data_IF_541868755176
#
_entry.id   IF_541868755176
#
_cell.length_a   1.000
_cell.length_b   1.000
_cell.length_c   1.000
_cell.angle_alpha   90.00
_cell.angle_beta   90.00
_cell.angle_gamma   90.00
#
_symmetry.space_group_name_H-M   'P 1'
#
loop_
_entity.id
_entity.type
_entity.pdbx_description
1 polymer ?
#
# COMPACT_ATOMS: atom_id res chain seq x y z
N UNK A 1 14.46 -13.80 14.43
CA UNK A 1 14.96 -13.26 13.53
C UNK A 1 15.54 -13.99 12.69
N UNK A 2 16.49 -14.44 12.12
CA UNK A 2 16.79 -15.39 11.54
C UNK A 2 15.64 -15.45 10.37
N UNK A 3 14.39 -16.40 10.79
CA UNK A 3 13.11 -17.05 10.37
C UNK A 3 12.63 -15.75 9.20
N UNK A 4 12.32 -14.75 10.52
CA UNK A 4 11.89 -13.55 9.81
C UNK A 4 12.29 -12.69 8.60
N UNK A 5 13.91 -12.62 8.28
CA UNK A 5 14.84 -11.80 7.61
C UNK A 5 14.45 -13.28 6.70
N UNK A 6 14.02 -14.38 7.05
CA UNK A 6 14.17 -15.35 5.41
C UNK A 6 12.87 -15.12 4.99
N UNK A 7 11.74 -15.07 5.68
CA UNK A 7 10.53 -14.27 4.89
C UNK A 7 10.75 -13.26 3.78
N UNK A 8 12.13 -12.62 4.08
CA UNK A 8 11.81 -11.44 3.21
C UNK A 8 13.36 -11.66 2.46
N UNK A 9 12.65 -11.99 1.31
CA UNK A 9 14.37 -11.94 0.16
C UNK A 9 14.09 -10.45 -0.28
N UNK A 10 15.56 -10.30 -1.17
CA UNK A 10 15.96 -9.20 -1.79
C UNK A 10 15.62 -9.37 -3.28
N UNK A 11 14.65 -8.73 -4.39
CA UNK A 11 14.97 -8.31 -5.31
C UNK A 11 16.17 -8.27 -6.03
N UNK A 12 16.39 -9.63 -6.75
CA UNK A 12 17.49 -9.81 -7.46
C UNK A 12 16.75 -8.85 -9.43
N UNK A 13 16.73 -7.97 -9.88
CA UNK A 13 16.89 -7.90 -10.99
C UNK A 13 18.28 -8.13 -12.13
N UNK A 14 17.14 -9.05 -13.26
CA UNK A 14 17.96 -9.77 -13.40
C UNK A 14 18.21 -9.13 -14.95
N UNK A 15 19.56 -7.86 -15.09
CA UNK A 15 19.36 -6.64 -15.96
C UNK A 15 21.39 -6.33 -15.78
N UNK A 16 22.24 -6.76 -14.77
CA UNK A 16 23.75 -6.97 -14.72
C UNK A 16 24.69 -7.93 -15.35
N UNK A 17 24.08 -9.18 -15.80
CA UNK A 17 24.58 -9.77 -16.61
C UNK A 17 25.08 -9.66 -18.32
N UNK A 18 25.32 -8.18 -19.05
CA UNK A 18 25.78 -8.09 -19.86
C UNK A 18 27.09 -8.66 -20.21
N UNK A 19 27.60 -9.93 -20.33
CA UNK A 19 29.12 -10.02 -21.09
C UNK A 19 30.21 -9.81 -21.82
N UNK A 20 31.22 -8.45 -21.48
CA UNK A 20 31.79 -7.93 -21.76
C UNK A 20 31.84 -8.19 -23.83
N UNK A 21 31.74 -7.59 -24.01
CA UNK A 21 31.50 -7.56 -25.87
C UNK A 21 33.07 -7.38 -26.01
N UNK A 22 33.59 -8.76 -26.61
CA UNK A 22 34.66 -8.58 -27.48
C UNK A 22 34.91 -7.90 -28.46
N UNK A 23 35.51 -6.95 -28.78
CA UNK A 23 35.88 -6.53 -30.55
C UNK A 23 35.74 -7.42 -31.31
N UNK A 24 35.31 -6.99 -32.32
CA UNK A 24 35.31 -7.71 -33.72
C UNK A 24 36.01 -6.99 -34.55
N UNK A 25 37.30 -8.07 -35.39
CA UNK A 25 38.03 -7.67 -36.15
C UNK A 25 37.42 -8.13 -37.65
N UNK A 26 37.24 -6.88 -38.72
CA UNK A 26 37.05 -6.78 -40.10
C UNK A 26 37.14 -8.18 -41.12
N UNK A 27 36.26 -8.25 -42.62
CA UNK A 27 36.15 -9.09 -43.11
C UNK A 27 37.60 -9.64 -43.44
N UNK A 28 37.05 -10.84 -43.70
CA UNK A 28 37.76 -11.22 -45.23
C UNK A 28 36.62 -12.67 -45.53
N UNK A 29 36.60 -12.75 -47.46
CA UNK A 29 35.93 -13.24 -48.21
C UNK A 29 36.33 -14.75 -47.98
N UNK A 30 35.51 -15.59 -48.05
CA UNK A 30 35.63 -17.03 -49.13
C UNK A 30 34.48 -18.32 -49.18
N UNK A 31 33.61 -18.04 -50.29
CA UNK A 31 33.30 -19.14 -51.05
C UNK A 31 32.76 -20.54 -50.04
N UNK A 32 31.23 -20.70 -50.38
CA UNK A 32 30.25 -21.92 -50.84
C UNK A 32 30.94 -23.22 -51.04
N UNK A 33 31.04 -24.51 -51.56
CA UNK A 33 29.05 -24.74 -51.54
C UNK A 33 28.56 -25.94 -50.64
N UNK A 34 26.84 -26.32 -50.86
CA UNK A 34 26.44 -27.47 -51.03
C UNK A 34 25.62 -27.95 -49.63
N UNK A 35 24.42 -27.86 -49.72
CA UNK A 35 23.53 -28.59 -50.06
C UNK A 35 23.12 -30.11 -48.91
N UNK A 36 22.16 -31.02 -49.01
CA UNK A 36 20.92 -30.60 -48.29
C UNK A 36 19.97 -32.06 -47.74
N UNK A 37 18.80 -31.56 -47.00
CA UNK A 37 18.20 -32.38 -46.95
C UNK A 37 16.71 -32.08 -45.70
N UNK A 38 15.40 -31.69 -46.43
CA UNK A 38 14.03 -32.63 -46.56
C UNK A 38 14.11 -33.64 -45.45
N UNK A 39 12.77 -33.39 -44.99
CA UNK A 39 11.60 -34.11 -44.82
C UNK A 39 10.60 -33.25 -43.41
N UNK A 40 8.82 -33.85 -44.33
CA UNK A 40 8.36 -32.98 -43.02
C UNK A 40 7.31 -33.58 -42.45
N UNK A 41 6.37 -33.16 -41.83
CA UNK A 41 5.04 -33.67 -40.95
C UNK A 41 4.61 -34.77 -41.35
N UNK A 42 4.02 -35.39 -40.41
CA UNK A 42 2.82 -36.20 -40.72
C UNK A 42 1.65 -36.51 -39.25
N UNK A 43 0.39 -36.06 -39.41
CA UNK A 43 -0.76 -36.28 -38.44
C UNK A 43 -1.11 -37.33 -38.53
N UNK A 44 -2.02 -37.56 -36.88
CA UNK A 44 -2.69 -38.13 -36.70
C UNK A 44 -3.87 -38.77 -35.69
N UNK A 45 -5.01 -38.65 -35.17
CA UNK A 45 -5.95 -38.79 -34.55
C UNK A 45 -6.45 -40.29 -34.02
N UNK A 46 -6.80 -40.45 -32.75
CA UNK A 46 -8.49 -41.13 -32.57
C UNK A 46 -8.33 -42.09 -31.09
N UNK A 47 -9.20 -41.96 -30.33
CA UNK A 47 -9.90 -42.85 -29.86
C UNK A 47 -9.53 -42.99 -28.27
N UNK A 48 -10.33 -43.41 -27.68
CA UNK A 48 -11.90 -43.66 -26.84
C UNK A 48 -12.08 -43.76 -25.86
N UNK A 49 -13.54 -43.52 -25.48
CA UNK A 49 -13.97 -43.97 -24.05
C UNK A 49 -14.40 -45.71 -23.69
N UNK A 50 -14.44 -45.74 -22.39
CA UNK A 50 -16.12 -46.02 -21.96
C UNK A 50 -15.91 -45.38 -20.54
N UNK A 51 -17.02 -45.40 -19.94
CA UNK A 51 -18.90 -45.03 -19.48
C UNK A 51 -18.43 -46.78 -18.65
N UNK A 52 -19.18 -46.27 -17.10
CA UNK A 52 -20.04 -47.04 -16.27
C UNK A 52 -19.40 -46.25 -14.27
N UNK A 53 -20.12 -45.72 -13.86
CA UNK A 53 -21.74 -46.52 -13.33
C UNK A 53 -22.24 -45.57 -12.16
N UNK A 54 -23.23 -45.51 -11.93
CA UNK A 54 -24.68 -44.25 -11.10
C UNK A 54 -24.42 -45.42 -9.42
N UNK A 55 -24.09 -44.26 -8.03
CA UNK A 55 -24.97 -44.86 -7.31
C UNK A 55 -25.66 -43.43 -6.37
N UNK A 56 -26.99 -43.49 -6.48
CA UNK A 56 -27.32 -42.41 -5.56
C UNK A 56 -27.25 -43.07 -4.06
N UNK A 57 -27.53 -41.99 -3.15
CA UNK A 57 -27.95 -41.99 -1.91
C UNK A 57 -28.48 -40.44 -1.02
N UNK A 58 -29.47 -40.08 -0.69
CA UNK A 58 -30.23 -39.20 0.21
C UNK A 58 -29.87 -40.06 1.92
N UNK A 59 -29.63 -39.11 2.66
CA UNK A 59 -30.00 -39.15 4.05
C UNK A 59 -29.64 -37.69 4.81
N UNK A 60 -30.80 -37.03 5.45
CA UNK A 60 -30.44 -36.31 6.72
C UNK A 60 -31.26 -36.59 7.63
N UNK A 61 -31.10 -36.15 8.53
CA UNK A 61 -30.06 -35.77 10.11
C UNK A 61 -30.91 -36.67 11.60
N UNK A 62 -29.96 -36.17 12.28
CA UNK A 62 -30.98 -36.02 13.46
C UNK A 62 -30.55 -34.92 14.78
N UNK A 63 -31.95 -34.61 15.17
CA UNK A 63 -32.45 -34.02 16.57
C UNK A 63 -31.92 -34.76 17.67
N UNK A 64 -31.49 -34.01 18.56
CA UNK A 64 -31.76 -34.24 20.40
C UNK A 64 -31.80 -32.64 21.15
N UNK A 65 -32.94 -32.70 21.26
CA UNK A 65 -33.16 -32.09 22.20
C UNK A 65 -32.70 -32.61 23.47
N UNK A 66 -32.10 -31.17 24.88
CA UNK A 66 -32.60 -31.33 26.30
C UNK A 66 -32.27 -30.39 26.39
N UNK A 67 -33.72 -29.86 27.29
CA UNK A 67 -34.01 -28.77 28.06
C UNK A 67 -33.93 -29.79 29.67
N UNK A 68 -33.28 -29.30 30.71
CA UNK A 68 -33.76 -28.94 32.02
C UNK A 68 -32.94 -27.77 33.21
N UNK A 69 -33.53 -27.48 33.67
CA UNK A 69 -33.54 -26.18 35.01
C UNK A 69 -32.78 -25.12 35.04
N UNK A 70 -33.41 -24.17 35.65
CA UNK A 70 -33.19 -22.66 36.49
C UNK A 70 -32.78 -23.42 37.82
N UNK A 71 -31.36 -22.37 38.68
CA UNK A 71 -31.64 -22.55 39.74
C UNK A 71 -30.65 -20.85 39.88
N UNK A 72 -31.53 -20.19 40.50
CA UNK A 72 -31.36 -19.03 41.72
C UNK A 72 -30.35 -19.41 42.66
N UNK A 73 -29.87 -18.34 42.97
CA UNK A 73 -29.72 -17.72 44.35
C UNK A 73 -29.61 -15.84 44.69
N UNK A 74 -29.87 -15.69 45.49
CA UNK A 74 -30.56 -14.68 45.99
C UNK A 74 -29.70 -13.56 46.36
N UNK A 75 -29.87 -12.13 46.23
CA UNK A 75 -29.42 -11.39 47.23
C UNK A 75 -28.23 -11.37 48.53
N UNK A 76 -27.53 -9.93 48.23
CA UNK A 76 -27.11 -9.46 49.42
C UNK A 76 -26.34 -8.26 49.12
N UNK A 77 -27.58 -7.12 49.71
CA UNK A 77 -27.33 -6.15 49.55
C UNK A 77 -25.93 -5.31 50.98
N UNK A 78 -25.16 -4.21 50.19
CA UNK A 78 -24.50 -2.77 51.09
C UNK A 78 -24.01 -1.75 50.79
N UNK A 79 -24.30 -0.70 51.12
CA UNK A 79 -23.31 0.37 51.19
C UNK A 79 -23.06 1.23 50.11
N UNK A 80 -23.13 2.43 49.85
CA UNK A 80 -22.81 3.49 49.18
C UNK A 80 -22.58 4.45 49.95
N UNK A 81 -21.33 4.87 50.25
CA UNK A 81 -20.32 6.04 50.45
C UNK A 81 -20.52 6.98 49.59
N UNK A 82 -21.27 8.19 49.85
CA UNK A 82 -21.23 9.97 49.26
C UNK A 82 -20.11 10.25 50.16
N UNK A 83 -19.30 10.38 49.43
CA UNK A 83 -18.13 11.65 49.84
C UNK A 83 -18.18 12.98 49.27
N UNK A 84 -19.08 14.03 50.58
CA UNK A 84 -18.97 15.36 49.90
C UNK A 84 -17.65 15.82 50.32
N UNK A 85 -17.12 16.94 49.14
CA UNK A 85 -16.05 17.68 49.33
C UNK A 85 -16.83 19.13 48.90
N UNK A 86 -16.67 19.78 50.00
CA UNK A 86 -16.74 21.49 50.73
C UNK A 86 -15.77 22.06 50.05
N UNK A 87 -15.73 23.11 49.35
CA UNK A 87 -14.42 24.43 49.58
C UNK A 87 -14.37 25.28 50.54
N UNK A 88 -13.61 25.97 50.79
CA UNK A 88 -13.60 27.70 50.86
C UNK A 88 -12.44 28.27 49.98
N UNK A 89 -12.17 29.29 49.93
CA UNK A 89 -12.16 30.59 49.00
C UNK A 89 -11.15 31.34 48.55
N UNK A 90 -11.18 32.12 47.39
CA UNK A 90 -10.36 33.03 46.99
C UNK A 90 -9.44 33.74 47.65
N UNK A 91 -8.64 34.74 47.43
CA UNK A 91 -7.86 35.75 47.58
C UNK A 91 -7.25 36.49 46.55
N UNK A 92 -7.74 37.93 46.65
CA UNK A 92 -7.56 38.64 45.53
C UNK A 92 -6.02 39.43 46.10
N UNK A 93 -5.30 40.33 45.08
CA UNK A 93 -4.28 40.76 45.37
C UNK A 93 -4.16 42.42 46.15
N UNK A 94 -2.74 42.27 46.90
CA UNK A 94 -2.27 43.21 46.96
C UNK A 94 -1.05 44.23 46.47
N UNK A 95 -1.26 45.25 46.23
CA UNK A 95 -0.01 46.41 45.52
C UNK A 95 0.34 47.36 46.45
N UNK A 96 1.77 47.12 46.53
CA UNK A 96 2.52 48.65 46.93
C UNK A 96 3.38 48.84 46.55
N UNK A 97 4.00 50.38 45.63
CA UNK A 97 5.08 50.61 45.34
C UNK A 97 5.72 51.92 46.20
N UNK A 98 6.87 51.66 45.96
CA UNK A 98 7.59 53.11 46.10
C UNK A 98 9.14 53.11 45.46
N UNK A 99 9.78 53.63 44.35
CA UNK A 99 10.77 54.51 44.28
C UNK A 99 12.46 53.40 44.41
N UNK A 100 13.75 54.12 44.24
CA UNK A 100 14.23 54.67 43.14
C UNK A 100 16.11 54.53 43.24
N UNK A 101 16.16 55.33 42.38
CA UNK A 101 17.29 54.88 40.82
C UNK A 101 18.77 54.29 41.22
N UNK A 102 18.92 54.34 39.99
CA UNK A 102 20.36 54.57 39.18
C UNK A 102 21.48 53.12 38.92
N UNK A 103 21.36 52.56 37.56
CA UNK A 103 22.47 52.17 36.92
C UNK A 103 22.67 52.17 35.64
N UNK A 104 22.48 53.13 34.53
CA UNK A 104 22.43 52.43 32.96
C UNK A 104 23.24 51.59 32.28
N UNK A 105 23.20 50.41 32.11
CA UNK A 105 23.90 49.64 30.97
C UNK A 105 23.59 48.72 30.15
N UNK A 106 23.36 49.44 28.67
CA UNK A 106 22.76 48.36 27.50
C UNK A 106 22.58 47.02 27.71
N UNK A 107 20.92 46.62 27.48
CA UNK A 107 20.21 45.94 26.93
C UNK A 107 19.89 45.09 25.17
N UNK A 108 20.86 45.45 24.26
CA UNK A 108 20.71 44.98 22.62
C UNK A 108 19.45 44.44 23.19
N UNK A 109 18.61 44.52 22.32
CA UNK A 109 17.62 43.36 21.90
C UNK A 109 17.59 42.16 21.62
N UNK A 110 17.36 41.22 22.42
CA UNK A 110 17.83 39.78 21.49
C UNK A 110 16.86 39.29 20.24
N UNK A 111 15.89 40.12 20.62
CA UNK A 111 15.06 40.26 19.90
C UNK A 111 15.01 40.38 17.94
N UNK A 112 15.99 41.35 17.79
CA UNK A 112 16.84 41.91 16.80
C UNK A 112 17.43 40.95 16.17
N UNK A 113 18.41 40.06 16.99
CA UNK A 113 19.35 39.27 16.28
C UNK A 113 18.71 37.96 15.46
N UNK A 114 17.56 37.79 16.15
CA UNK A 114 16.77 36.28 15.80
C UNK A 114 15.68 36.85 14.40
N UNK A 115 15.18 38.11 13.76
CA UNK A 115 14.79 38.23 12.90
C UNK A 115 15.84 38.61 11.71
N UNK A 116 17.60 38.29 11.46
CA UNK A 116 17.86 38.22 10.68
C UNK A 116 18.70 37.14 10.44
N UNK A 117 18.04 36.12 10.95
CA UNK A 117 18.72 34.59 10.92
C UNK A 117 17.31 34.08 9.62
N UNK A 118 16.28 34.92 9.78
CA UNK A 118 15.15 34.40 8.70
C UNK A 118 15.04 35.48 7.54
N UNK A 119 16.03 36.01 7.29
CA UNK A 119 15.74 36.70 5.73
C UNK A 119 17.81 36.73 5.12
N UNK A 120 17.84 35.18 5.24
CA UNK A 120 19.01 35.27 4.19
C UNK A 120 18.61 34.45 2.94
N UNK A 121 18.11 35.09 2.15
CA UNK A 121 17.49 34.70 0.73
C UNK A 121 18.38 33.91 0.09
N UNK A 122 18.59 32.35 0.27
CA UNK A 122 19.66 32.02 -0.78
C UNK A 122 18.97 32.28 -2.35
N UNK A 123 19.87 32.92 -3.01
CA UNK A 123 19.64 32.91 -4.60
C UNK A 123 19.17 32.14 -5.25
N UNK A 124 17.73 31.73 -5.92
CA UNK A 124 17.23 30.94 -6.88
C UNK A 124 18.74 30.34 -8.00
N UNK A 125 18.75 29.11 -8.00
CA UNK A 125 19.61 28.87 -8.85
C UNK A 125 18.18 28.68 -9.98
N UNK A 126 18.34 29.00 -11.49
CA UNK A 126 17.70 29.12 -12.51
C UNK A 126 16.63 27.76 -12.77
N UNK A 127 16.11 28.28 -13.52
CA UNK A 127 15.22 26.95 -13.57
C UNK A 127 15.56 26.45 -14.78
N UNK A 128 16.31 25.03 -14.69
CA UNK A 128 16.20 23.82 -15.37
C UNK A 128 15.33 23.98 -15.65
N UNK A 129 15.27 23.85 -17.31
CA UNK A 129 13.56 23.60 -17.81
C UNK A 129 13.80 21.54 -18.31
N UNK A 130 13.57 21.13 -16.91
CA UNK A 130 13.02 20.15 -16.91
C UNK A 130 11.75 19.92 -16.47
N UNK A 131 10.61 19.88 -17.47
CA UNK A 131 8.81 20.06 -17.03
C UNK A 131 9.53 18.53 -15.94
N UNK A 132 9.46 18.71 -15.02
CA UNK A 132 8.52 18.06 -13.60
C UNK A 132 7.41 17.43 -13.72
N UNK A 133 7.52 16.35 -14.59
CA UNK A 133 6.23 15.68 -14.17
C UNK A 133 5.50 15.83 -13.38
N UNK A 134 4.65 16.73 -13.19
CA UNK A 134 4.52 17.38 -11.71
C UNK A 134 2.90 16.58 -11.59
N UNK A 135 2.78 15.59 -11.24
CA UNK A 135 1.42 14.66 -10.32
C UNK A 135 0.59 15.57 -9.20
N UNK A 136 -0.47 15.51 -9.69
CA UNK A 136 -0.90 16.36 -8.10
C UNK A 136 -2.63 15.58 -8.66
N UNK A 137 -3.65 15.94 -7.54
CA UNK A 137 -4.77 15.15 -6.69
C UNK A 137 -6.07 15.62 -7.09
N UNK A 138 -7.14 15.15 -8.04
CA UNK A 138 -8.23 16.20 -7.63
C UNK A 138 -9.06 15.46 -6.95
N UNK A 139 -9.91 15.86 -5.82
CA UNK A 139 -10.60 15.64 -4.40
C UNK A 139 -12.15 15.73 -5.08
N UNK A 140 -12.91 15.11 -5.47
CA UNK A 140 -14.32 14.69 -5.58
C UNK A 140 -14.95 14.22 -4.40
N UNK A 141 -16.00 14.92 -3.91
CA UNK A 141 -16.87 14.94 -3.01
C UNK A 141 -15.72 14.62 -1.49
N UNK A 142 -16.43 14.38 -0.43
CA UNK A 142 -16.25 14.57 1.27
C UNK A 142 -15.11 13.31 1.60
N UNK A 143 -13.93 13.56 2.32
CA UNK A 143 -13.33 12.70 2.23
C UNK A 143 -14.25 12.17 3.48
N UNK A 144 -13.94 10.48 3.80
CA UNK A 144 -14.47 9.37 4.55
C UNK A 144 -16.54 9.50 4.40
N UNK A 145 -16.53 9.66 3.07
CA UNK A 145 -17.84 9.91 2.86
C UNK A 145 -17.68 8.63 1.56
N UNK A 146 -19.00 7.91 1.54
CA UNK A 146 -18.86 7.29 0.10
C UNK A 146 -19.04 7.68 -1.31
N UNK A 147 -19.21 9.18 -1.30
CA UNK A 147 -18.95 9.89 -3.04
C UNK A 147 -17.49 10.04 -2.52
N UNK A 148 -16.81 10.18 -1.72
CA UNK A 148 -15.20 10.52 -1.71
C UNK A 148 -14.56 9.50 -3.57
N UNK A 149 -13.84 10.65 -4.17
CA UNK A 149 -12.93 10.33 -5.02
C UNK A 149 -11.80 11.29 -4.88
N UNK A 150 -10.85 10.14 -5.31
CA UNK A 150 -8.90 10.39 -5.59
C UNK A 150 -8.63 10.49 -6.94
N UNK A 151 -8.90 11.20 -7.41
CA UNK A 151 -8.12 11.18 -8.89
C UNK A 151 -6.68 11.87 -9.11
N UNK A 152 -5.84 10.73 -9.47
CA UNK A 152 -4.38 11.34 -9.76
C UNK A 152 -4.61 12.57 -10.95
N UNK A 153 -3.92 13.56 -11.46
CA UNK A 153 -3.77 14.35 -12.38
C UNK A 153 -2.10 14.40 -12.45
N UNK A 154 -2.02 14.27 -14.42
CA UNK A 154 -1.18 14.67 -14.49
C UNK A 154 -1.33 15.87 -15.10
N UNK A 155 -0.29 16.69 -15.17
CA UNK A 155 -0.35 18.45 -16.11
C UNK A 155 -2.02 18.27 -15.99
N UNK A 156 -2.86 18.37 -14.71
CA UNK A 156 -4.15 18.97 -14.90
C UNK A 156 -5.23 17.85 -15.53
N UNK A 157 -4.78 16.92 -16.34
CA UNK A 157 -5.74 15.74 -16.66
C UNK A 157 -5.52 14.54 -15.40
N UNK A 158 -6.91 13.91 -15.48
CA UNK A 158 -7.23 12.98 -14.86
C UNK A 158 -6.90 11.68 -15.35
N UNK A 159 -5.75 11.00 -14.90
CA UNK A 159 -5.39 9.73 -15.44
C UNK A 159 -5.23 8.92 -14.58
N UNK A 160 -5.51 7.49 -15.08
CA UNK A 160 -5.50 5.75 -13.98
C UNK A 160 -4.14 6.08 -13.58
N UNK A 161 -4.29 5.94 -12.03
CA UNK A 161 -3.24 5.68 -11.32
C UNK A 161 -3.33 3.90 -11.13
N UNK A 162 -3.54 3.01 -11.66
CA UNK A 162 -3.44 1.91 -12.47
C UNK A 162 -2.77 1.68 -13.36
N UNK A 163 -3.13 2.25 -14.48
CA UNK A 163 -2.61 1.82 -15.89
C UNK A 163 -1.64 2.76 -16.19
N UNK A 164 -1.78 4.11 -16.34
CA UNK A 164 -0.93 5.60 -16.92
C UNK A 164 0.17 5.76 -16.41
N UNK A 165 0.23 5.35 -15.11
CA UNK A 165 2.17 6.18 -13.78
C UNK A 165 2.71 5.05 -14.61
N UNK A 166 3.85 5.51 -15.01
CA UNK A 166 4.83 4.38 -15.22
C UNK A 166 5.27 3.89 -14.34
N UNK A 167 5.62 2.25 -13.79
CA UNK A 167 6.18 1.59 -12.83
C UNK A 167 7.40 2.23 -12.65
N UNK A 168 7.97 2.53 -13.48
CA UNK A 168 9.60 3.23 -13.32
C UNK A 168 10.08 4.35 -13.81
N UNK A 169 10.00 5.07 -12.26
CA UNK A 169 10.73 6.86 -12.75
C UNK A 169 11.93 6.77 -13.06
N UNK A 170 13.22 5.65 -12.50
CA UNK A 170 14.51 5.73 -13.54
C UNK A 170 15.12 4.15 -13.15
N UNK A 171 14.47 4.13 -14.66
CA UNK A 171 14.81 2.52 -14.49
C UNK A 171 16.66 1.90 -14.30
N UNK A 172 16.93 2.92 -15.12
CA UNK A 172 19.21 3.06 -14.50
C UNK A 172 19.04 3.12 -13.46
N UNK A 173 18.20 3.44 -12.25
CA UNK A 173 18.43 3.42 -10.78
C UNK A 173 17.62 3.06 -9.79
N UNK A 174 17.31 2.05 -10.79
CA UNK A 174 16.00 0.88 -10.08
C UNK A 174 14.57 1.93 -9.30
N UNK A 175 14.73 2.91 -9.71
CA UNK A 175 13.87 3.60 -8.59
C UNK A 175 12.49 3.78 -9.18
N UNK A 176 11.68 3.65 -8.48
CA UNK A 176 9.97 3.00 -8.82
C UNK A 176 8.65 4.51 -8.38
N UNK A 177 7.77 4.57 -9.22
CA UNK A 177 6.68 5.17 -8.48
C UNK A 177 6.07 4.40 -7.68
N UNK A 178 5.22 4.94 -6.46
CA UNK A 178 4.88 4.20 -5.82
C UNK A 178 3.25 5.28 -5.57
N UNK A 179 2.24 4.56 -5.59
CA UNK A 179 1.21 5.69 -5.73
C UNK A 179 0.36 4.90 -3.92
N UNK A 180 0.51 6.57 -3.19
CA UNK A 180 0.01 6.34 -1.99
C UNK A 180 -1.44 6.38 -1.60
N UNK A 181 -1.67 5.13 -1.16
CA UNK A 181 -3.48 5.48 -0.48
C UNK A 181 -3.87 5.66 0.26
N UNK A 182 -3.13 4.89 1.30
CA UNK A 182 -3.42 4.95 2.59
C UNK A 182 -2.27 5.91 3.95
N UNK A 183 -2.71 7.42 4.11
CA UNK A 183 -1.65 8.11 4.83
C UNK A 183 -0.53 6.96 6.07
N UNK A 184 0.37 7.28 6.60
CA UNK A 184 0.53 6.11 7.97
C UNK A 184 -0.19 6.78 9.33
N UNK A 185 -0.68 6.08 10.06
CA UNK A 185 -1.62 6.38 11.44
C UNK A 185 -3.01 6.88 10.98
N UNK A 186 -3.24 6.51 9.45
CA UNK A 186 -4.67 6.71 8.96
C UNK A 186 -5.40 5.34 9.34
N UNK A 187 -6.70 5.41 9.26
CA UNK A 187 -7.97 3.97 9.55
C UNK A 187 -8.79 3.87 8.42
N UNK A 188 -9.29 4.89 7.21
CA UNK A 188 -9.77 4.69 6.24
C UNK A 188 -8.95 3.51 5.68
N UNK A 189 -9.83 2.59 5.11
CA UNK A 189 -9.14 1.67 3.93
C UNK A 189 -9.61 2.46 2.76
N UNK A 190 -8.60 3.18 2.22
CA UNK A 190 -8.59 3.65 0.90
C UNK A 190 -7.81 2.30 -0.63
N UNK A 191 -8.38 2.40 -1.39
CA UNK A 191 -7.53 1.55 -2.54
C UNK A 191 -7.77 2.18 -3.68
N UNK A 192 -6.94 2.12 -4.89
CA UNK A 192 -7.37 2.25 -6.18
C UNK A 192 -8.41 1.34 -6.40
N UNK A 193 -9.57 2.10 -7.27
CA UNK A 193 -10.98 1.34 -7.32
C UNK A 193 -10.83 0.66 -9.06
N UNK A 194 -10.76 -0.77 -9.05
CA UNK A 194 -10.24 -1.37 -10.20
C UNK A 194 -11.52 -1.50 -11.44
N UNK A 195 -12.57 -0.87 -10.59
CA UNK A 195 -13.88 -1.15 -11.30
C UNK A 195 -14.10 0.20 -12.17
N UNK A 196 -14.10 1.31 -11.36
CA UNK A 196 -14.71 2.38 -11.96
C UNK A 196 -13.28 3.36 -13.27
N UNK A 197 -14.29 4.36 -13.91
CA UNK A 197 -13.41 4.80 -14.90
C UNK A 197 -12.20 5.87 -14.08
N UNK A 198 -10.82 5.40 -15.10
CA UNK A 198 -9.43 5.86 -14.73
C UNK A 198 -9.01 5.49 -12.87
N UNK A 199 -9.53 4.29 -12.79
CA UNK A 199 -9.45 3.85 -11.49
C UNK A 199 -9.38 4.68 -10.06
N UNK A 200 -10.26 5.82 -10.20
CA UNK A 200 -9.79 6.47 -8.96
C UNK A 200 -9.73 5.89 -7.27
N UNK A 201 -8.85 6.92 -6.55
CA UNK A 201 -8.93 5.94 -5.18
C UNK A 201 -9.76 6.27 -4.34
N UNK A 202 -10.75 5.23 -3.62
CA UNK A 202 -12.19 5.19 -2.76
C UNK A 202 -11.83 4.71 -1.44
N UNK A 203 -13.02 5.02 -0.72
CA UNK A 203 -12.74 4.01 0.53
C UNK A 203 -13.54 2.78 0.22
N UNK A 204 -12.80 1.74 0.25
CA UNK A 204 -13.79 0.07 0.49
C UNK A 204 -14.55 0.03 1.46
N UNK A 205 -15.87 -0.54 1.34
CA UNK A 205 -16.87 -0.63 1.48
C UNK A 205 -17.44 -1.83 1.79
N UNK A 206 -17.66 -2.34 3.16
CA UNK A 206 -17.84 -3.30 3.74
C UNK A 206 -19.70 -3.36 4.47
N UNK A 207 -20.54 -4.10 3.85
CA UNK A 207 -22.10 -4.41 4.14
C UNK A 207 -22.45 -2.99 3.82
N UNK A 208 -22.20 -2.38 3.03
CA UNK A 208 -22.79 -0.77 2.53
C UNK A 208 -22.44 0.40 3.69
N UNK A 209 -21.10 -0.04 4.67
CA UNK A 209 -20.31 1.01 5.29
C UNK A 209 -19.05 1.23 5.08
N UNK A 210 -18.49 2.20 5.10
CA UNK A 210 -17.19 2.72 4.53
C UNK A 210 -16.34 1.62 5.78
N UNK A 211 -15.09 1.35 5.44
CA UNK A 211 -14.38 0.54 5.94
C UNK A 211 -13.43 0.80 6.86
N UNK A 212 -13.12 0.82 7.52
CA UNK A 212 -12.11 1.60 8.44
C UNK A 212 -11.41 -0.09 9.16
N UNK A 213 -9.80 0.37 9.22
CA UNK A 213 -9.14 -0.69 9.64
C UNK A 213 -9.25 0.00 11.38
N UNK A 214 -8.92 -1.58 12.23
CA UNK A 214 -9.39 -1.08 13.70
C UNK A 214 -7.44 -0.85 13.85
N UNK A 215 -7.23 -0.04 15.62
CA UNK A 215 -6.62 0.16 15.82
C UNK A 215 -6.10 -1.13 16.82
N UNK A 216 -5.29 -1.61 16.34
CA UNK A 216 -4.64 -3.50 17.40
C UNK A 216 -3.66 -2.72 18.29
N UNK A 217 -3.28 -2.95 19.73
CA UNK A 217 -2.40 -2.33 20.34
C UNK A 217 -1.11 -3.21 19.92
N UNK A 218 0.09 -2.85 19.96
CA UNK A 218 0.65 -1.53 20.07
C UNK A 218 0.02 -0.57 19.19
N UNK A 219 -0.29 -0.88 17.89
CA UNK A 219 -0.39 0.04 16.72
C UNK A 219 -1.66 0.74 16.39
N UNK A 220 -1.91 2.24 15.70
CA UNK A 220 -2.69 2.88 15.28
C UNK A 220 -3.15 3.05 13.68
N UNK A 221 -3.57 2.84 13.26
CA UNK A 221 -4.44 2.45 12.31
C UNK A 221 -3.01 1.85 11.09
N UNK A 222 -2.61 2.27 9.80
CA UNK A 222 -1.48 1.58 9.71
C UNK A 222 -0.11 2.00 9.83
N UNK A 223 0.89 1.15 9.88
CA UNK A 223 2.10 1.68 10.15
C UNK A 223 3.32 2.15 9.45
N UNK A 224 2.62 1.81 7.67
CA UNK A 224 3.02 3.01 6.78
C UNK A 224 2.57 3.59 5.70
N UNK A 225 3.09 4.51 5.43
CA UNK A 225 2.30 5.00 3.91
C UNK A 225 2.42 3.59 3.25
N UNK A 226 1.12 3.33 2.76
CA UNK A 226 0.53 2.23 2.28
C UNK A 226 0.04 2.60 0.69
N UNK A 227 0.15 1.38 -0.31
CA UNK A 227 -0.24 1.52 -1.18
C UNK A 227 0.13 1.16 -2.33
N UNK A 228 0.31 0.98 -3.56
CA UNK A 228 0.73 0.15 -4.83
C UNK A 228 1.19 0.39 -5.75
N UNK A 229 2.42 -0.09 -6.21
CA UNK A 229 2.85 -0.30 -7.32
C UNK A 229 1.77 -0.08 -9.08
N UNK A 230 2.11 0.87 -9.73
CA UNK A 230 1.40 0.93 -11.24
C UNK A 230 1.66 0.01 -11.57
N UNK A 231 0.99 -0.41 -12.86
CA UNK A 231 1.29 -1.24 -13.70
C UNK A 231 1.62 -2.65 -13.09
N UNK A 232 1.27 -2.85 -12.25
CA UNK A 232 1.30 -4.12 -11.79
C UNK A 232 0.20 -4.84 -11.53
N UNK A 233 0.27 -6.43 -11.54
CA UNK A 233 -1.29 -7.43 -10.98
C UNK A 233 -0.94 -8.09 -10.87
N UNK A 234 -1.62 -8.88 -9.27
CA UNK A 234 -1.12 -10.05 -8.55
C UNK A 234 -1.90 -11.31 -9.35
N UNK A 235 -2.05 -11.58 -10.82
CA UNK A 235 -3.07 -12.29 -11.48
C UNK A 235 -3.97 -13.70 -10.54
N UNK A 236 -4.84 -13.55 -10.78
CA UNK A 236 -5.71 -14.56 -9.83
C UNK A 236 -6.26 -15.51 -10.90
N UNK A 237 -5.49 -15.72 -11.52
CA UNK A 237 -5.97 -17.39 -13.19
C UNK A 237 -4.45 -17.59 -12.67
N UNK A 238 -3.58 -17.47 -11.91
CA UNK A 238 -1.92 -18.23 -11.74
C UNK A 238 -1.85 -18.30 -10.60
N UNK A 239 -1.47 -19.60 -10.02
CA UNK A 239 -1.07 -19.88 -8.83
C UNK A 239 0.57 -20.18 -8.73
N UNK A 240 0.50 -18.86 -7.55
CA UNK A 240 2.06 -18.84 -7.59
C UNK A 240 2.81 -19.73 -6.46
N UNK A 241 3.87 -20.53 -7.14
CA UNK A 241 4.45 -21.52 -6.67
C UNK A 241 5.17 -21.45 -5.38
N UNK A 242 5.37 -20.23 -4.85
CA UNK A 242 5.83 -19.78 -3.21
C UNK A 242 4.81 -19.95 -2.74
N UNK A 243 3.39 -19.76 -2.42
CA UNK A 243 2.90 -20.11 -1.52
C UNK A 243 1.47 -20.81 -1.45
N UNK A 244 1.44 -21.40 -3.07
CA UNK A 244 0.81 -22.19 -3.71
C UNK A 244 -1.13 -21.89 -3.88
N UNK A 245 -0.94 -20.54 -3.72
CA UNK A 245 -2.04 -19.79 -3.74
C UNK A 245 -2.73 -18.44 -4.69
N UNK A 246 -3.52 -18.22 -5.44
CA UNK A 246 -3.79 -17.19 -6.70
C UNK A 246 -2.89 -16.07 -6.04
N UNK A 247 -2.77 -15.03 -7.14
CA UNK A 247 -2.87 -13.60 -6.72
C UNK A 247 -4.45 -12.69 -6.31
N UNK A 248 -4.38 -11.97 -5.55
CA UNK A 248 -5.29 -11.38 -4.71
C UNK A 248 -6.06 -10.20 -6.00
N UNK A 249 -5.87 -10.47 -7.11
CA UNK A 249 -6.38 -10.03 -7.82
C UNK A 249 -6.38 -8.12 -8.13
N UNK A 250 -5.13 -7.47 -7.29
CA UNK A 250 -4.94 -6.30 -6.91
C UNK A 250 -3.56 -5.98 -7.49
N UNK A 251 -3.30 -4.81 -8.13
CA UNK A 251 -1.70 -4.03 -7.89
C UNK A 251 -0.30 -4.36 -7.17
N UNK A 252 0.18 -4.87 -6.73
CA UNK A 252 1.84 -5.41 -6.26
C UNK A 252 1.74 -4.26 -4.73
N UNK A 253 1.16 -4.68 -3.64
CA UNK A 253 0.94 -3.36 -2.33
C UNK A 253 2.09 -3.38 -2.09
N UNK A 254 2.47 -2.28 -1.70
CA UNK A 254 3.80 -1.52 -1.08
C UNK A 254 3.33 -0.69 0.18
N UNK A 255 4.57 -0.77 1.43
CA UNK A 255 5.06 -0.15 2.27
C UNK A 255 5.99 1.02 2.59
N UNK A 256 6.00 1.76 2.46
CA UNK A 256 6.85 2.84 2.53
C UNK A 256 7.14 3.32 4.09
N UNK A 257 8.38 3.36 4.28
CA UNK A 257 8.86 3.43 5.70
C UNK A 257 9.70 4.70 6.26
N UNK A 258 9.76 5.53 5.07
CA UNK A 258 10.31 7.19 5.22
C UNK A 258 9.56 7.68 6.78
N UNK A 259 10.26 8.89 7.13
CA UNK A 259 9.82 9.56 8.63
C UNK A 259 8.71 10.70 7.85
N UNK A 260 8.37 10.82 6.86
CA UNK A 260 7.29 11.80 6.18
C UNK A 260 5.83 11.14 5.79
N UNK A 261 5.25 11.46 6.70
CA UNK A 261 3.56 11.14 6.39
C UNK A 261 3.36 11.75 5.05
N UNK A 262 2.55 10.87 3.94
CA UNK A 262 2.01 11.02 2.67
C UNK A 262 0.94 11.54 2.77
N UNK A 263 0.27 11.50 1.52
CA UNK A 263 -1.20 12.02 1.54
C UNK A 263 -1.98 10.86 -0.03
N UNK A 264 -3.14 10.75 0.44
CA UNK A 264 -3.60 9.85 -0.50
C UNK A 264 -3.91 10.58 -1.80
N UNK A 265 -3.13 9.36 -3.35
CA UNK A 265 -3.00 9.91 -4.26
C UNK A 265 -1.30 10.32 -4.78
N UNK A 266 -1.02 10.58 -3.31
CA UNK A 266 0.22 11.04 -3.37
C UNK A 266 1.54 10.22 -4.56
N UNK A 267 2.36 10.46 -5.43
CA UNK A 267 3.37 9.76 -5.99
C UNK A 267 4.77 9.94 -5.72
N UNK A 268 4.82 8.43 -5.06
CA UNK A 268 6.03 9.15 -4.53
C UNK A 268 7.29 8.07 -5.38
N UNK A 269 8.78 8.38 -5.50
CA UNK A 269 10.09 7.99 -5.81
C UNK A 269 10.60 7.29 -5.08
N UNK A 270 10.23 5.99 -4.73
CA UNK A 270 10.86 5.12 -4.11
C UNK A 270 11.78 4.10 -4.60
N UNK A 271 12.65 3.63 -3.40
CA UNK A 271 13.48 2.42 -3.75
C UNK A 271 12.86 0.97 -2.86
N UNK A 272 13.16 -0.25 -3.73
CA UNK A 272 12.86 -1.52 -2.89
C UNK A 272 13.74 -1.97 -1.85
N UNK A 273 13.68 -2.52 -0.69
CA UNK A 273 14.62 -3.02 0.26
C UNK A 273 14.34 -4.41 0.32
N UNK A 274 13.14 -5.17 0.36
CA UNK A 274 12.74 -6.57 0.42
C UNK A 274 11.11 -6.68 0.56
N UNK A 275 10.71 -7.53 0.48
CA UNK A 275 8.96 -8.42 0.22
C UNK A 275 8.59 -9.38 1.70
N UNK A 276 7.31 -9.11 1.66
CA UNK A 276 6.98 -10.17 2.93
C UNK A 276 5.82 -10.96 1.96
N UNK A 277 6.16 -12.04 1.61
CA UNK A 277 4.89 -13.36 1.40
C UNK A 277 3.91 -13.53 1.72
N UNK A 278 2.57 -12.40 2.19
CA UNK A 278 1.48 -12.78 3.03
C UNK A 278 0.48 -13.91 2.48
N UNK A 279 -0.23 -14.90 2.86
CA UNK A 279 -1.66 -15.52 2.44
C UNK A 279 -2.35 -14.98 3.31
N UNK A 280 -3.56 -14.00 2.72
CA UNK A 280 -4.43 -13.49 3.22
C UNK A 280 -5.85 -14.02 2.84
N UNK A 281 -6.45 -14.92 3.50
CA UNK A 281 -7.89 -15.57 3.04
C UNK A 281 -7.27 -17.15 2.06
N UNK A 282 -6.19 -17.14 1.79
CA UNK A 282 -5.23 -18.64 0.70
C UNK A 282 -5.40 -17.82 -0.73
N UNK A 283 -5.11 -16.60 -0.52
CA UNK A 283 -4.75 -15.46 -1.56
C UNK A 283 -3.35 -15.13 -1.28
N UNK A 284 -2.27 -15.12 -2.29
CA UNK A 284 -1.26 -14.34 -2.46
C UNK A 284 -0.84 -12.84 -2.36
N UNK A 285 -0.56 -12.18 -1.44
CA UNK A 285 -0.46 -11.17 -1.01
C UNK A 285 1.03 -10.62 -0.69
N UNK A 286 1.63 -10.01 -1.82
CA UNK A 286 2.87 -9.82 -1.71
C UNK A 286 2.94 -8.28 -0.80
N UNK A 287 3.96 -8.09 0.38
CA UNK A 287 3.98 -6.92 0.72
C UNK A 287 5.22 -6.37 0.53
N UNK A 288 5.75 -5.06 -0.91
CA UNK A 288 7.05 -4.74 -0.87
C UNK A 288 7.29 -3.48 0.40
N UNK A 289 8.57 -3.78 0.61
CA UNK A 289 9.15 -2.83 1.64
C UNK A 289 9.88 -2.39 0.99
N UNK A 290 9.61 -0.57 1.16
CA UNK A 290 10.05 0.82 0.48
C UNK A 290 10.57 1.70 1.05
N UNK A 291 11.25 2.38 0.39
CA UNK A 291 12.03 3.89 1.07
C UNK A 291 12.00 4.89 0.21
N UNK A 292 11.30 6.49 0.37
CA UNK A 292 11.39 7.61 -0.41
C UNK A 292 12.52 7.86 -0.37
N UNK A 293 12.95 7.65 -1.68
CA UNK A 293 14.34 8.11 -2.28
C UNK A 293 14.87 9.64 -2.06
N UNK A 294 14.23 10.20 -1.48
CA UNK A 294 14.14 11.56 -0.68
C UNK A 294 14.22 11.79 0.77
N UNK A 295 13.88 10.67 1.49
CA UNK A 295 14.08 9.84 2.86
C UNK A 295 16.01 10.25 3.60
N UNK A 296 16.11 10.95 4.36
CA UNK A 296 17.19 11.41 5.35
C UNK A 296 17.95 9.85 5.68
N UNK A 297 17.00 8.69 6.15
CA UNK A 297 17.90 7.57 5.68
C UNK A 297 17.85 6.78 4.45
N UNK A 298 17.50 7.12 3.37
CA UNK A 298 17.64 6.97 1.95
C UNK A 298 19.07 6.25 1.35
N UNK A 299 20.05 6.78 1.60
CA UNK A 299 21.14 6.48 1.53
C UNK A 299 21.76 5.82 2.60
N UNK A 300 21.24 5.44 3.62
CA UNK A 300 21.92 4.23 4.81
C UNK A 300 21.27 3.01 4.62
N UNK A 301 19.60 2.84 3.92
CA UNK A 301 18.83 1.54 4.03
C UNK A 301 19.25 0.97 2.04
N UNK A 302 19.70 0.38 2.33
CA UNK A 302 20.13 -0.36 0.90
C UNK A 302 19.44 -1.92 0.94
N UNK A 303 19.40 -2.25 1.47
CA UNK A 303 18.70 -4.16 1.81
C UNK A 303 17.65 -3.72 3.68
N UNK A 304 17.16 -5.42 2.97
CA UNK A 304 16.36 -5.46 4.39
C UNK A 304 17.30 -5.47 5.54
N UNK A 305 17.94 -6.08 5.68
CA UNK A 305 18.77 -6.05 6.93
C UNK A 305 19.69 -4.69 7.40
N UNK A 306 19.32 -3.09 7.00
CA UNK A 306 19.71 -2.38 6.78
C UNK A 306 18.33 -1.93 7.59
N UNK A 307 16.95 -2.10 7.79
CA UNK A 307 15.93 -1.94 7.79
C UNK A 307 16.29 -2.05 9.42
N UNK A 308 16.31 -3.39 9.79
CA UNK A 308 16.80 -3.75 11.32
C UNK A 308 17.86 -3.15 11.80
N UNK A 309 18.76 -2.68 11.25
CA UNK A 309 19.58 -1.72 11.53
C UNK A 309 19.52 -0.54 11.97
N UNK A 310 18.80 -0.15 11.63
CA UNK A 310 18.01 1.47 11.54
C UNK A 310 17.14 1.90 12.04
N UNK A 311 15.79 0.97 11.59
CA UNK A 311 14.81 0.49 12.59
C UNK A 311 14.19 -0.67 12.86
N UNK A 312 15.11 -0.64 14.24
CA UNK A 312 14.76 -1.97 15.07
C UNK A 312 12.98 -2.39 15.37
N UNK A 313 13.34 -3.63 15.19
CA UNK A 313 11.66 -3.97 15.22
C UNK A 313 10.35 -3.50 14.77
N UNK A 314 10.86 -2.67 13.34
CA UNK A 314 9.60 -2.23 12.48
C UNK A 314 9.42 -3.44 11.71
N UNK A 315 10.15 -4.70 11.30
CA UNK A 315 10.11 -5.56 10.05
C UNK A 315 9.19 -6.47 11.45
N UNK A 316 9.27 -6.55 12.56
CA UNK A 316 8.39 -7.23 13.57
C UNK A 316 6.98 -6.61 13.69
N UNK A 317 7.09 -5.77 13.95
CA UNK A 317 5.81 -5.00 13.75
C UNK A 317 5.16 -5.04 12.57
N UNK A 318 5.57 -5.16 11.19
CA UNK A 318 5.30 -5.34 10.42
C UNK A 318 4.53 -6.67 10.02
N UNK A 319 5.04 -7.26 10.30
CA UNK A 319 4.96 -9.43 10.51
C UNK A 319 3.37 -9.37 11.46
N UNK A 320 3.79 -8.58 12.54
CA UNK A 320 2.61 -9.07 13.81
C UNK A 320 1.71 -7.99 12.98
N UNK A 321 1.53 -7.04 12.83
CA UNK A 321 0.23 -5.92 12.10
C UNK A 321 -0.67 -6.72 10.84
N UNK A 322 -0.01 -7.03 10.07
CA UNK A 322 -0.86 -8.09 8.85
C UNK A 322 -0.75 -9.57 9.02
N UNK A 323 -0.34 -10.17 10.67
CA UNK A 323 -1.76 -11.41 10.94
C UNK A 323 -2.50 -10.96 11.88
N UNK A 324 -2.96 -9.77 12.26
CA UNK A 324 -3.61 -9.30 13.42
C UNK A 324 -4.63 -8.34 12.72
N UNK A 325 -4.38 -7.34 11.76
CA UNK A 325 -5.42 -6.54 11.64
C UNK A 325 -6.81 -6.79 11.10
N UNK A 326 -6.67 -7.57 10.57
CA UNK A 326 -7.85 -8.40 10.15
C UNK A 326 -8.90 -9.08 10.76
N UNK A 327 -7.92 -9.58 12.57
CA UNK A 327 -8.73 -10.88 13.05
C UNK A 327 -9.46 -9.88 14.10
N UNK A 328 -10.55 -10.52 13.72
CA UNK A 328 -11.84 -10.67 14.57
C UNK A 328 -12.55 -11.62 15.02
N UNK A 329 -12.88 -11.91 16.19
CA UNK A 329 -13.00 -12.68 17.49
C UNK A 329 -13.83 -13.94 16.27
N UNK A 330 -12.85 -15.32 16.05
CA UNK A 330 -13.57 -16.06 15.52
C UNK A 330 -12.83 -16.63 14.03
N UNK A 331 -11.99 -15.56 13.15
CA UNK A 331 -11.35 -15.61 11.88
C UNK A 331 -9.70 -15.91 12.30
N UNK A 332 -9.22 -16.97 11.51
CA UNK A 332 -7.41 -17.12 12.09
C UNK A 332 -6.95 -16.53 11.16
N UNK A 333 -5.75 -16.11 11.83
CA UNK A 333 -5.16 -15.03 11.21
C UNK A 333 -4.12 -15.57 9.90
N UNK A 334 -3.38 -14.14 9.95
CA UNK A 334 -3.02 -14.52 8.66
C UNK A 334 -1.48 -15.46 8.23
N UNK A 335 -1.02 -15.62 7.18
CA UNK A 335 0.00 -16.63 7.44
C UNK A 335 1.57 -15.73 6.96
N UNK A 336 2.72 -16.72 6.72
CA UNK A 336 3.68 -16.09 6.09
C UNK A 336 3.99 -17.07 5.23
N UNK A 337 4.78 -17.04 4.25
CA UNK A 337 4.88 -18.32 3.48
C UNK A 337 6.76 -17.25 3.37
N UNK A 338 7.66 -18.69 4.19
CA UNK A 338 9.05 -18.71 4.48
C UNK A 338 10.10 -18.55 2.99
N UNK A 339 9.75 -18.37 2.19
CA UNK A 339 10.45 -18.81 0.89
C UNK A 339 9.40 -17.73 -0.59
N UNK A 340 9.72 -17.27 -1.24
CA UNK A 340 9.37 -16.64 -2.53
C UNK A 340 9.72 -15.21 -2.69
N UNK A 341 10.00 -15.03 -4.24
CA UNK A 341 10.19 -14.24 -4.74
C UNK A 341 9.74 -13.20 -5.63
N UNK A 342 8.55 -12.30 -5.09
CA UNK A 342 7.82 -11.52 -5.47
C UNK A 342 8.59 -10.65 -6.43
N UNK A 343 8.89 -11.03 -7.47
CA UNK A 343 9.31 -10.75 -8.76
C UNK A 343 8.54 -9.29 -9.67
N UNK A 344 8.96 -7.87 -8.89
CA UNK A 344 8.23 -6.80 -9.56
C UNK A 344 7.54 -6.77 -11.21
N UNK A 345 8.96 -7.29 -11.97
CA UNK A 345 9.16 -7.79 -12.87
C UNK A 345 7.49 -8.88 -13.48
N UNK A 346 7.65 -10.03 -12.72
CA UNK A 346 6.76 -10.79 -12.59
C UNK A 346 4.97 -10.30 -13.12
N UNK A 347 5.25 -9.33 -12.17
CA UNK A 347 3.70 -9.02 -11.70
C UNK A 347 3.29 -7.63 -12.45
N UNK A 348 4.41 -6.93 -13.31
CA UNK A 348 4.60 -5.84 -14.40
C UNK A 348 3.80 -7.20 -15.58
N UNK A 349 4.96 -8.05 -15.89
CA UNK A 349 4.83 -9.00 -16.84
C UNK A 349 3.11 -9.29 -17.16
N UNK A 350 2.93 -9.70 -15.83
CA UNK A 350 1.49 -10.06 -15.57
C UNK A 350 0.20 -9.03 -15.84
N UNK A 351 0.30 -7.63 -15.74
CA UNK A 351 -0.30 -6.48 -16.14
C UNK A 351 -0.25 -6.58 -17.66
N UNK A 352 0.92 -6.54 -18.19
CA UNK A 352 1.06 -5.88 -19.43
C UNK A 352 0.12 -7.06 -20.25
N UNK A 353 0.25 -8.13 -19.96
CA UNK A 353 -0.30 -9.24 -20.51
C UNK A 353 -2.18 -9.06 -20.22
N UNK A 354 -2.57 -8.73 -19.47
CA UNK A 354 -3.58 -7.85 -19.10
C UNK A 354 -4.41 -6.56 -20.33
N UNK A 355 -3.40 -5.81 -20.18
CA UNK A 355 -3.94 -4.92 -21.20
C UNK A 355 -3.68 -5.26 -22.80
N UNK A 356 -2.67 -6.10 -22.73
CA UNK A 356 -2.62 -6.64 -24.19
C UNK A 356 -3.91 -7.47 -24.71
N UNK A 357 -4.90 -7.68 -23.51
CA UNK A 357 -6.04 -8.77 -23.72
C UNK A 357 -6.01 -10.16 -23.85
N UNK A 358 -4.55 -10.55 -22.94
CA UNK A 358 -3.66 -12.24 -23.09
C UNK A 358 -4.68 -12.89 -21.76
N UNK A 359 -5.46 -12.00 -20.55
CA UNK A 359 -5.68 -12.13 -19.53
C UNK A 359 -7.12 -11.90 -19.05
N UNK A 360 -7.54 -12.98 -18.64
CA UNK A 360 -9.25 -12.85 -17.99
C UNK A 360 -9.12 -11.51 -17.33
N UNK A 361 -10.19 -9.95 -17.36
CA UNK A 361 -10.19 -9.04 -16.93
C UNK A 361 -11.03 -9.05 -15.83
N UNK A 362 -12.26 -9.98 -16.06
CA UNK A 362 -13.24 -9.49 -15.28
C UNK A 362 -14.06 -8.16 -15.65
N UNK A 363 -14.59 -7.71 -13.88
CA UNK A 363 -15.21 -6.32 -13.85
C UNK A 363 -14.50 -4.66 -13.85
N UNK A 364 -12.94 -5.35 -14.17
CA UNK A 364 -11.70 -4.39 -13.84
C UNK A 364 -11.92 -3.06 -15.17
N UNK A 365 -12.10 -1.54 -14.95
CA UNK A 365 -11.82 -0.94 -16.12
C UNK A 365 -10.65 -1.08 -16.53
N UNK A 366 -10.37 -1.12 -17.38
CA UNK A 366 -8.66 -0.70 -18.21
C UNK A 366 -8.42 0.89 -18.71
N UNK A 367 -9.47 1.51 -18.31
CA UNK A 367 -9.54 2.92 -19.28
C UNK A 367 -8.33 3.51 -18.83
N UNK A 368 -7.27 3.91 -19.58
CA UNK A 368 -6.12 4.76 -19.24
C UNK A 368 -6.22 5.55 -20.65
N UNK A 369 -5.07 6.65 -20.65
CA UNK A 369 -5.08 8.07 -21.44
C UNK A 369 -3.29 7.39 -22.32
N UNK A 370 -2.63 7.23 -21.68
CA UNK A 370 -1.16 7.64 -22.03
C UNK A 370 -0.70 5.86 -22.45
N UNK A 371 -1.31 4.79 -22.25
CA UNK A 371 -0.77 3.63 -22.77
C UNK A 371 -1.16 3.21 -24.18
N UNK A 372 -0.04 3.11 -24.95
CA UNK A 372 0.20 2.84 -26.52
C UNK A 372 -0.27 1.69 -26.50
N UNK A 373 -1.31 1.67 -27.68
CA UNK A 373 -1.58 0.83 -28.18
C UNK A 373 -3.05 -0.05 -27.29
N UNK A 374 -3.32 0.64 -26.05
CA UNK A 374 -4.57 -0.07 -25.72
C UNK A 374 -5.60 0.05 -26.27
N UNK A 375 -6.72 -1.30 -26.33
CA UNK A 375 -7.87 -1.14 -26.54
C UNK A 375 -8.98 -0.44 -25.95
N UNK A 376 -8.96 -0.22 -24.51
CA UNK A 376 -9.50 0.75 -23.68
C UNK A 376 -8.78 2.05 -23.70
N UNK A 377 -8.57 2.84 -24.61
CA UNK A 377 -8.27 4.10 -24.72
C UNK A 377 -9.28 4.98 -24.01
N UNK A 378 -9.17 6.61 -23.04
CA UNK A 378 -10.10 6.56 -22.50
C UNK A 378 -10.41 7.81 -23.86
N UNK A 379 -11.68 8.09 -23.99
CA UNK A 379 -12.33 8.98 -24.79
C UNK A 379 -12.19 10.44 -24.16
N UNK A 380 -12.18 11.45 -24.68
CA UNK A 380 -11.78 12.98 -24.16
C UNK A 380 -12.93 12.97 -23.45
N UNK A 381 -13.42 13.39 -24.12
CA UNK A 381 -15.36 13.52 -23.17
C UNK A 381 -15.25 13.16 -22.08
N UNK A 382 -15.31 11.79 -22.13
CA UNK A 382 -15.45 11.33 -20.72
C UNK A 382 -14.22 12.10 -19.50
N UNK A 383 -13.42 12.05 -20.05
CA UNK A 383 -12.22 12.92 -18.80
C UNK A 383 -12.73 14.09 -18.44
N UNK A 384 -13.04 15.05 -19.83
CA UNK A 384 -13.96 16.27 -19.14
C UNK A 384 -15.23 16.11 -18.30
N UNK A 385 -15.62 15.08 -18.48
CA UNK A 385 -17.34 14.73 -17.62
C UNK A 385 -16.76 14.58 -15.84
N UNK A 386 -15.79 14.24 -16.23
CA UNK A 386 -15.09 14.45 -14.03
C UNK A 386 -14.98 15.71 -13.51
N UNK A 387 -15.95 15.45 -12.79
CA UNK A 387 -16.28 17.04 -12.40
C UNK A 387 -14.42 17.96 -11.58
N UNK A 388 -14.79 18.81 -11.59
CA UNK A 388 -13.21 19.14 -10.96
C UNK A 388 -13.29 19.25 -9.60
N UNK A 389 -12.26 19.15 -8.76
CA UNK A 389 -12.25 19.13 -7.46
C UNK A 389 -12.24 19.67 -6.84
N UNK A 390 -12.76 19.58 -5.75
CA UNK A 390 -13.56 20.54 -4.83
C UNK A 390 -13.16 20.58 -3.01
N UNK A 391 -11.85 19.97 -3.00
CA UNK A 391 -11.39 20.27 -1.90
C UNK A 391 -12.03 20.11 -0.11
N UNK A 392 -12.76 19.73 -0.23
CA UNK A 392 -13.86 19.73 0.98
C UNK A 392 -13.07 18.96 1.73
N UNK A 393 -13.23 19.78 3.29
CA UNK A 393 -12.74 19.04 4.71
C UNK A 393 -13.48 18.03 4.81
N UNK A 394 -12.62 16.97 5.56
CA UNK A 394 -13.40 15.39 5.45
C UNK A 394 -14.54 15.28 6.80
N UNK A 395 -15.42 14.52 6.23
CA UNK A 395 -16.67 14.24 7.09
C UNK A 395 -16.06 13.75 8.19
N UNK A 396 -16.84 13.83 9.79
CA UNK A 396 -16.31 13.28 11.11
C UNK A 396 -16.68 11.67 10.74
N UNK A 397 -15.81 10.90 11.44
CA UNK A 397 -15.67 9.44 11.33
C UNK A 397 -16.09 9.12 12.60
N UNK A 398 -16.99 7.89 12.90
CA UNK A 398 -17.46 7.65 13.89
C UNK A 398 -16.40 7.27 14.93
N UNK A 399 -16.51 7.64 16.44
CA UNK A 399 -15.62 7.55 17.48
C UNK A 399 -15.32 5.81 18.19
N UNK A 400 -15.91 5.10 17.33
CA UNK A 400 -15.60 3.58 17.47
C UNK A 400 -14.32 3.02 16.62
N UNK A 401 -13.84 3.82 15.61
CA UNK A 401 -12.76 3.73 14.96
C UNK A 401 -11.68 3.96 16.10
N UNK A 402 -11.66 5.10 16.83
CA UNK A 402 -10.72 5.48 18.15
C UNK A 402 -10.27 3.99 19.21
N UNK A 403 -11.37 3.05 19.12
CA UNK A 403 -11.39 2.04 19.59
C UNK A 403 -10.25 1.02 19.46
N UNK A 404 -9.33 1.07 20.93
CA UNK A 404 -8.30 -0.16 20.97
C UNK A 404 -8.67 -1.59 21.42
N UNK A 405 -7.88 -2.28 19.98
CA UNK A 405 -8.19 -3.61 20.32
C UNK A 405 -6.92 -4.43 20.94
N UNK A 406 -7.12 -5.11 21.90
CA UNK A 406 -6.31 -6.15 22.98
C UNK A 406 -6.13 -7.04 22.06
N UNK A 407 -5.44 -7.44 21.44
CA UNK A 407 -5.45 -8.82 20.86
C UNK A 407 -4.42 -9.68 21.10
N UNK A 408 -4.37 -11.05 22.04
CA UNK A 408 -3.44 -11.59 22.57
C UNK A 408 -3.05 -12.52 21.65
N UNK A 409 -1.98 -12.54 20.89
CA UNK A 409 -1.56 -13.70 20.06
C UNK A 409 -1.57 -15.23 20.98
N UNK A 410 -1.97 -16.04 20.39
CA UNK A 410 -1.97 -17.44 20.79
C UNK A 410 -0.81 -17.88 21.04
N UNK A 411 0.15 -17.92 22.78
CA UNK A 411 1.45 -17.75 22.90
C UNK A 411 2.32 -18.54 21.73
N UNK A 412 2.92 -17.90 21.39
CA UNK A 412 3.60 -19.11 20.60
C UNK A 412 4.82 -19.97 21.15
#
# INVERSE_FOLDING_TARGET
MSQLLQAVRVLECPLTKVPPSLPSPALVRSRCPLAPSSAPVHSAALHGKPVLGTATTKLAPPTNTHAIRSLCPSSSAVSSHTLRFTSPPSHQPATLSARNPRAASSTVNRAALLSRHFSASAARPAPDNTVAMSYSVRKIGQPNTLDFRAYVEKDGVPVSPFHDIPLYANEQKTILNMIVEIPRWTNAKLEICKEEFLNPIKQDIKKGKLRFVRNCFPHKGYLWNYGAFPRTWEDPNVVHPETKAKGDNDPLDVCEIGELVGYTGQIKQVKVLGVMALLDEEETDWKIIVIDVNDPLANKLQDIEDVERHLPGLMRATNEWFRIYRSRMGRPENQFAFSGDARTGKCSDAWERLMAGKSQRGDMSLANVSVEGSADRADQSKIESIPAGQDLRPAPIDGSVDKWFFISGAAV
#
